data_IF_309090377645
#
_entry.id   IF_309090377645
#
_cell.length_a   1.000
_cell.length_b   1.000
_cell.length_c   1.000
_cell.angle_alpha   90.00
_cell.angle_beta   90.00
_cell.angle_gamma   90.00
#
_symmetry.space_group_name_H-M   'P 1'
#
loop_
_entity.id
_entity.type
_entity.pdbx_description
1 polymer ?
#
# COMPACT_ATOMS: atom_id res chain seq x y z
N UNK A 1 -2.16 -6.95 -15.65
CA UNK A 1 -1.82 -7.63 -14.69
C UNK A 1 -0.63 -7.47 -14.15
N UNK A 2 0.14 -7.59 -15.06
CA UNK A 2 1.81 -7.45 -14.80
C UNK A 2 2.17 -5.91 -13.90
N UNK A 3 2.17 -5.04 -14.77
CA UNK A 3 1.89 -3.51 -14.55
C UNK A 3 1.53 -3.75 -12.48
N UNK A 4 0.14 -4.28 -12.75
CA UNK A 4 -0.16 -4.02 -11.15
C UNK A 4 0.61 -4.67 -10.25
N UNK A 5 0.95 -6.03 -10.62
CA UNK A 5 1.94 -6.68 -9.98
C UNK A 5 3.05 -6.15 -9.74
N UNK A 6 3.61 -5.30 -10.51
CA UNK A 6 4.75 -4.64 -10.75
C UNK A 6 4.88 -3.12 -9.63
N UNK A 7 4.00 -2.40 -9.60
CA UNK A 7 2.90 -1.49 -8.95
C UNK A 7 3.12 -1.77 -7.60
N UNK A 8 2.59 -2.80 -7.01
CA UNK A 8 2.46 -2.99 -6.15
C UNK A 8 3.18 -3.91 -5.47
N UNK A 9 4.41 -4.23 -5.54
CA UNK A 9 5.43 -4.86 -5.42
C UNK A 9 6.50 -3.46 -5.24
N UNK A 10 6.38 -2.01 -5.91
CA UNK A 10 6.74 -0.91 -5.75
C UNK A 10 6.30 -0.32 -4.46
N UNK A 11 4.75 -0.17 -4.17
CA UNK A 11 4.44 -0.31 -2.92
C UNK A 11 5.29 -0.58 -1.77
N UNK A 12 5.27 -2.01 -1.95
CA UNK A 12 5.73 -3.03 -0.86
C UNK A 12 7.30 -2.65 -0.80
N UNK A 13 8.20 -1.74 -1.45
CA UNK A 13 9.24 -1.48 -1.45
C UNK A 13 9.25 -0.29 -0.88
N UNK A 14 8.42 0.68 -0.50
CA UNK A 14 8.16 2.09 -0.03
C UNK A 14 8.31 3.06 -0.79
N UNK A 15 8.58 2.27 -2.19
CA UNK A 15 8.96 3.79 -3.31
C UNK A 15 7.64 4.50 -3.80
N UNK A 16 6.40 4.32 -3.25
CA UNK A 16 4.99 4.69 -3.53
C UNK A 16 4.76 5.88 -2.62
N UNK A 17 4.99 7.54 -2.83
CA UNK A 17 3.92 8.05 -1.75
C UNK A 17 3.63 9.10 -2.16
N UNK A 18 2.18 9.78 -1.51
CA UNK A 18 1.50 10.64 -2.33
C UNK A 18 2.17 11.94 -1.72
N UNK A 19 1.66 13.06 -2.51
CA UNK A 19 1.57 14.49 -2.67
C UNK A 19 1.22 15.01 -1.14
N UNK A 20 1.31 15.83 -0.73
CA UNK A 20 0.74 16.69 0.60
C UNK A 20 -1.28 17.26 0.22
N UNK A 21 -1.05 17.57 -1.47
CA UNK A 21 -2.09 17.29 -2.35
C UNK A 21 -2.84 16.73 -2.71
N UNK A 22 -2.70 15.28 -2.49
CA UNK A 22 -3.03 14.09 -2.85
C UNK A 22 -2.53 13.74 -4.34
N UNK A 23 -2.47 12.36 -4.78
CA UNK A 23 -1.72 11.28 -5.75
C UNK A 23 -0.26 11.69 -5.74
N UNK A 24 0.09 10.78 -6.78
CA UNK A 24 1.60 10.81 -7.25
C UNK A 24 2.00 12.05 -7.67
N UNK A 25 3.46 12.43 -7.40
CA UNK A 25 3.74 13.40 -8.44
C UNK A 25 4.08 12.43 -9.82
N UNK A 26 3.97 13.93 -10.70
CA UNK A 26 4.69 13.66 -11.85
C UNK A 26 5.58 13.12 -12.44
N UNK A 27 7.27 13.59 -11.61
CA UNK A 27 8.31 12.59 -11.10
C UNK A 27 8.37 10.83 -10.91
N UNK A 28 7.57 11.08 -10.10
CA UNK A 28 7.40 9.45 -9.26
C UNK A 28 6.80 8.52 -10.58
N UNK A 29 5.42 9.31 -11.44
CA UNK A 29 4.40 8.55 -11.58
C UNK A 29 5.28 8.10 -13.38
N UNK A 30 6.45 9.13 -13.90
CA UNK A 30 7.03 9.14 -14.90
C UNK A 30 8.09 8.15 -14.80
N UNK A 31 8.77 7.99 -13.83
CA UNK A 31 10.01 7.20 -13.25
C UNK A 31 9.00 5.26 -13.23
N UNK A 32 8.03 5.53 -12.35
CA UNK A 32 7.60 4.04 -12.37
C UNK A 32 6.70 3.87 -13.83
N UNK A 33 6.59 4.44 -14.45
CA UNK A 33 5.81 4.44 -15.99
C UNK A 33 6.84 4.02 -16.99
N UNK A 34 8.21 4.80 -17.11
CA UNK A 34 9.57 4.17 -17.89
C UNK A 34 9.76 2.31 -17.20
N UNK A 35 9.79 2.52 -15.87
CA UNK A 35 10.21 1.22 -15.09
C UNK A 35 9.54 -0.23 -15.95
N UNK A 36 8.02 0.65 -15.98
CA UNK A 36 6.81 -0.56 -15.90
C UNK A 36 6.87 -1.06 -17.77
N UNK A 37 7.32 -0.25 -18.50
CA UNK A 37 7.01 -0.58 -19.71
C UNK A 37 5.73 0.18 -20.33
N UNK A 38 4.72 1.10 -19.64
CA UNK A 38 3.91 1.86 -19.22
C UNK A 38 3.58 3.45 -19.61
N UNK A 39 2.70 4.07 -19.93
CA UNK A 39 2.62 5.41 -19.85
C UNK A 39 2.40 5.90 -18.60
N UNK A 40 3.47 7.21 -18.35
CA UNK A 40 3.46 7.48 -17.06
C UNK A 40 1.68 8.24 -16.96
N UNK A 41 0.81 8.43 -17.49
CA UNK A 41 -0.36 8.70 -17.28
C UNK A 41 -1.51 8.02 -16.56
N UNK A 42 -0.92 6.62 -17.38
CA UNK A 42 -2.00 5.33 -17.16
C UNK A 42 -1.48 4.86 -14.91
N UNK A 43 -0.39 5.35 -14.72
CA UNK A 43 -0.05 5.01 -12.64
C UNK A 43 -0.72 5.38 -11.84
N UNK A 44 -1.32 6.27 -11.99
CA UNK A 44 -2.65 6.94 -11.15
C UNK A 44 -3.49 6.29 -10.91
N UNK A 45 -3.87 5.74 -12.23
CA UNK A 45 -5.48 4.90 -12.20
C UNK A 45 -5.29 3.70 -11.75
N UNK A 46 -4.58 2.64 -12.27
CA UNK A 46 -3.29 1.64 -11.43
C UNK A 46 -3.18 1.66 -10.37
N UNK A 47 -2.47 2.33 -9.20
CA UNK A 47 -2.84 2.47 -7.88
C UNK A 47 -4.20 2.57 -7.29
N UNK A 48 -4.98 3.24 -8.03
CA UNK A 48 -6.54 3.37 -7.49
C UNK A 48 -7.11 2.63 -7.73
N UNK A 49 -6.97 1.98 -8.63
CA UNK A 49 -7.36 0.29 -9.33
C UNK A 49 -6.93 -0.83 -7.76
N UNK A 50 -5.61 -0.74 -6.95
CA UNK A 50 -4.89 -1.16 -6.30
C UNK A 50 -5.92 -1.22 -4.81
N UNK A 51 -6.02 0.70 -4.78
CA UNK A 51 -6.47 0.94 -3.71
C UNK A 51 -8.29 0.24 -3.58
N UNK A 52 -8.65 0.18 -4.60
CA UNK A 52 -10.10 -0.04 -4.65
C UNK A 52 -10.82 -1.10 -5.11
N UNK A 53 -9.68 -2.48 -5.12
CA UNK A 53 -9.67 -3.94 -4.81
C UNK A 53 -9.10 -4.17 -3.68
N UNK A 54 -8.54 -3.26 -2.73
CA UNK A 54 -8.14 -3.78 -1.48
C UNK A 54 -6.84 -4.37 -1.42
N UNK A 55 -5.95 -4.35 -2.78
CA UNK A 55 -5.01 -5.20 -2.70
C UNK A 55 -3.80 -4.17 -2.00
N UNK A 56 -3.95 -2.44 -2.18
CA UNK A 56 -3.36 -1.65 -1.28
C UNK A 56 -4.05 -0.95 -0.78
N UNK A 57 -3.47 -0.45 0.51
CA UNK A 57 -4.11 0.44 1.38
C UNK A 57 -3.02 1.82 1.48
N UNK A 58 -3.62 2.85 1.57
CA UNK A 58 -3.21 4.26 1.53
C UNK A 58 -3.47 5.42 2.89
N UNK A 59 -2.51 5.27 3.95
CA UNK A 59 -3.03 5.56 4.90
C UNK A 59 -1.71 6.76 5.08
N UNK A 60 -2.58 8.42 5.90
CA UNK A 60 -1.20 9.28 6.15
C UNK A 60 -0.33 9.86 4.94
N UNK A 61 -1.02 9.36 3.41
CA UNK A 61 -0.26 9.47 2.29
C UNK A 61 0.68 8.40 1.89
N UNK A 62 0.79 7.16 2.59
CA UNK A 62 1.74 6.31 2.73
C UNK A 62 1.32 5.05 2.08
N UNK A 63 1.43 4.60 1.14
CA UNK A 63 0.98 3.30 0.49
C UNK A 63 1.79 1.83 0.89
N UNK A 64 0.69 1.55 1.35
CA UNK A 64 1.07 -0.37 2.04
C UNK A 64 0.22 -1.70 1.03
N UNK A 65 1.03 -2.39 1.21
CA UNK A 65 0.41 -3.50 0.52
C UNK A 65 -0.07 -4.40 1.96
N UNK A 66 -1.09 -4.67 1.25
CA UNK A 66 -2.79 -5.50 2.52
C UNK A 66 -2.01 -6.91 2.41
N UNK A 67 -2.15 -7.78 3.26
CA UNK A 67 -2.19 -9.46 3.41
C UNK A 67 -3.27 -10.20 2.39
N UNK A 68 -4.10 -8.81 1.59
CA UNK A 68 -5.01 -9.99 0.19
C UNK A 68 -4.11 -9.34 -0.66
N UNK A 69 -2.74 -7.89 -0.84
CA UNK A 69 -2.21 -7.87 -2.02
C UNK A 69 -1.14 -9.00 -1.88
N UNK A 70 -0.18 -9.22 -0.74
CA UNK A 70 0.58 -10.04 -0.78
C UNK A 70 0.04 -11.64 -1.06
N UNK A 71 -0.87 -12.15 -0.50
CA UNK A 71 -1.40 -13.27 -1.16
C UNK A 71 -1.61 -13.34 -2.99
N UNK A 72 -1.91 -12.52 -3.17
CA UNK A 72 -2.57 -11.75 -4.82
C UNK A 72 -1.11 -11.98 -5.46
N UNK A 73 -0.32 -11.20 -5.04
CA UNK A 73 1.38 -11.65 -5.52
C UNK A 73 1.97 -13.19 -5.52
N UNK A 74 1.31 -13.70 -4.73
CA UNK A 74 1.70 -15.39 -4.51
C UNK A 74 0.87 -15.87 -5.63
N UNK A 75 -0.63 -15.90 -5.79
CA UNK A 75 -1.44 -16.51 -6.63
C UNK A 75 -1.09 -16.95 -7.82
N UNK A 76 -1.49 -17.77 -8.71
CA UNK A 76 -1.30 -18.14 -9.93
C UNK A 76 -2.37 -16.77 -10.72
N UNK A 77 -1.42 -16.90 -12.06
CA UNK A 77 -1.54 -16.35 -13.06
C UNK A 77 -3.57 -15.91 -13.28
N UNK A 78 -4.50 -17.12 -12.91
CA UNK A 78 -5.59 -17.20 -13.58
C UNK A 78 -6.72 -16.90 -12.24
N UNK A 79 -5.80 -17.03 -11.16
CA UNK A 79 -6.90 -16.90 -9.66
C UNK A 79 -6.21 -14.83 -9.39
N UNK A 80 -4.87 -14.67 -10.21
CA UNK A 80 -4.75 -13.25 -9.93
C UNK A 80 -6.42 -12.39 -10.98
N UNK A 81 -6.16 -12.59 -12.19
CA UNK A 81 -7.17 -11.85 -12.98
C UNK A 81 -8.73 -12.30 -12.12
N UNK A 82 -8.92 -13.49 -11.83
CA UNK A 82 -10.33 -14.07 -11.37
C UNK A 82 -10.46 -12.79 -10.01
N UNK A 83 -9.50 -12.96 -9.40
CA UNK A 83 -9.70 -12.81 -7.83
C UNK A 83 -9.69 -10.51 -8.29
N UNK A 84 -9.07 -10.60 -8.76
CA UNK A 84 -9.11 -8.85 -9.17
C UNK A 84 -10.34 -8.39 -9.59
N UNK A 85 -10.72 -9.02 -10.76
CA UNK A 85 -12.02 -8.83 -11.56
C UNK A 85 -12.92 -8.89 -10.91
N UNK A 86 -13.32 -9.88 -9.43
CA UNK A 86 -14.32 -10.22 -8.32
C UNK A 86 -14.31 -9.19 -7.79
N UNK A 87 -12.70 -8.56 -7.11
CA UNK A 87 -12.95 -7.38 -6.54
C UNK A 87 -13.13 -6.14 -6.87
N UNK A 88 -12.44 -5.92 -8.04
CA UNK A 88 -13.18 -4.63 -9.62
C UNK A 88 -14.80 -4.56 -9.17
N UNK A 89 -15.55 -5.80 -9.86
CA UNK A 89 -17.03 -5.54 -9.97
C UNK A 89 -17.82 -5.31 -8.54
N UNK A 90 -17.12 -5.79 -7.51
CA UNK A 90 -17.77 -5.71 -6.47
C UNK A 90 -17.67 -4.40 -5.46
N UNK A 91 -16.81 -3.41 -6.31
CA UNK A 91 -16.46 -1.82 -6.06
C UNK A 91 -17.19 -1.35 -6.65
N UNK A 92 -17.89 -1.71 -7.58
CA UNK A 92 -19.08 -1.00 -8.91
C UNK A 92 -20.39 -0.61 -8.55
N UNK A 93 -20.65 0.66 -8.38
CA UNK A 93 -21.91 1.21 -7.98
C UNK A 93 -23.50 0.82 -8.50
N UNK A 94 -24.13 -0.02 -8.19
CA UNK A 94 -25.09 -0.49 -8.39
C UNK A 94 -25.98 0.06 -9.99
N UNK A 95 -25.94 1.36 -9.73
CA UNK A 95 -26.36 1.81 -11.29
C UNK A 95 -25.63 1.50 -12.23
N UNK A 96 -24.01 1.56 -12.09
CA UNK A 96 -23.12 1.29 -13.30
C UNK A 96 -23.37 0.17 -13.70
N UNK A 97 -23.66 -1.23 -12.93
CA UNK A 97 -23.74 -2.70 -13.08
C UNK A 97 -24.85 -2.57 -13.78
N UNK A 98 -26.13 -2.03 -13.50
CA UNK A 98 -27.62 -2.17 -14.96
C UNK A 98 -27.48 -1.87 -15.99
N UNK A 99 -26.19 -0.40 -16.29
CA UNK A 99 -25.79 -0.48 -17.28
C UNK A 99 -25.00 -0.80 -18.26
N UNK A 100 -23.88 -2.03 -17.59
CA UNK A 100 -23.28 -2.66 -17.81
C UNK A 100 -24.04 -4.31 -18.49
N UNK A 101 -25.47 -4.48 -17.87
CA UNK A 101 -25.58 -5.54 -18.08
C UNK A 101 -26.77 -5.15 -19.01
N UNK A 102 -27.05 -4.17 -19.02
CA UNK A 102 -28.14 -3.83 -20.61
C UNK A 102 -27.22 -3.23 -21.70
N UNK A 103 -26.02 -2.84 -21.49
CA UNK A 103 -24.78 -2.72 -22.45
C UNK A 103 -24.40 -3.99 -22.95
N UNK A 104 -24.52 -5.24 -22.04
CA UNK A 104 -24.04 -6.79 -22.40
C UNK A 104 -22.71 -6.96 -23.14
N UNK A 105 -22.22 -7.18 -24.19
CA UNK A 105 -21.10 -7.18 -24.77
C UNK A 105 -20.36 -6.21 -25.35
N UNK A 106 -21.04 -5.05 -25.23
CA UNK A 106 -20.74 -3.66 -26.37
C UNK A 106 -20.89 -2.55 -26.00
N UNK A 107 -19.28 -2.48 -25.14
CA UNK A 107 -19.22 -1.21 -24.21
C UNK A 107 -18.47 -0.01 -25.15
N UNK A 108 -18.87 -0.05 -26.37
CA UNK A 108 -18.18 0.92 -27.24
C UNK A 108 -18.48 2.39 -26.87
N UNK A 109 -19.80 2.38 -26.41
CA UNK A 109 -20.49 3.84 -25.88
C UNK A 109 -21.17 3.58 -24.65
N UNK A 110 -20.41 3.07 -23.23
CA UNK A 110 -21.39 3.18 -22.37
C UNK A 110 -21.84 4.51 -22.00
N UNK A 111 -21.50 5.13 -22.16
CA UNK A 111 -21.68 6.40 -21.39
C UNK A 111 -23.60 7.24 -22.10
N UNK A 112 -23.15 6.82 -23.68
CA UNK A 112 -24.68 6.77 -24.21
C UNK A 112 -26.18 5.89 -23.50
N UNK A 113 -25.55 4.43 -23.41
CA UNK A 113 -26.40 3.28 -22.95
C UNK A 113 -26.67 3.93 -21.47
N UNK A 114 -26.11 4.52 -20.54
CA UNK A 114 -26.21 5.47 -19.45
C UNK A 114 -27.14 6.29 -19.07
N UNK A 115 -27.07 7.13 -19.86
CA UNK A 115 -27.98 8.47 -20.26
C UNK A 115 -29.24 7.71 -20.51
N UNK A 116 -29.41 6.25 -21.59
CA UNK A 116 -30.96 5.85 -22.12
C UNK A 116 -31.00 5.52 -20.74
N UNK A 117 -30.55 4.91 -19.78
CA UNK A 117 -30.54 3.97 -18.85
C UNK A 117 -31.65 4.94 -18.02
N UNK A 118 -30.57 5.92 -17.43
CA UNK A 118 -30.69 6.99 -16.50
C UNK A 118 -31.29 8.32 -16.89
N UNK A 119 -32.00 8.63 -17.46
CA UNK A 119 -32.09 9.81 -18.52
C UNK A 119 -32.07 11.39 -17.23
N UNK A 120 -32.26 11.16 -16.24
CA UNK A 120 -32.12 12.28 -15.27
C UNK A 120 -31.13 11.59 -14.47
N UNK A 121 -30.49 11.04 -14.84
CA UNK A 121 -28.71 10.62 -14.07
C UNK A 121 -27.61 11.66 -14.34
N UNK A 122 -27.05 11.98 -13.00
CA UNK A 122 -26.50 12.69 -12.92
C UNK A 122 -24.75 12.85 -13.58
N UNK A 123 -24.05 13.85 -13.55
CA UNK A 123 -22.78 13.34 -14.54
C UNK A 123 -21.87 12.79 -13.73
N UNK A 124 -21.68 12.65 -12.66
CA UNK A 124 -21.12 11.54 -11.64
C UNK A 124 -21.02 10.08 -12.74
N UNK A 125 -22.54 9.80 -13.25
CA UNK A 125 -22.23 8.61 -14.16
C UNK A 125 -21.77 8.29 -15.30
N UNK A 126 -21.63 9.79 -15.86
CA UNK A 126 -20.29 9.20 -17.10
C UNK A 126 -19.26 9.33 -16.49
N UNK A 127 -18.85 10.28 -15.72
CA UNK A 127 -17.68 9.82 -15.24
C UNK A 127 -16.94 8.77 -15.11
N UNK A 128 -17.84 7.56 -14.07
CA UNK A 128 -17.24 6.41 -13.50
C UNK A 128 -17.49 5.42 -14.73
N UNK A 129 -18.81 5.91 -16.01
CA UNK A 129 -18.73 4.84 -16.72
C UNK A 129 -17.11 4.87 -17.79
N UNK A 130 -16.68 6.22 -18.14
CA UNK A 130 -15.90 6.41 -18.74
C UNK A 130 -14.60 5.91 -18.13
N UNK A 131 -14.02 5.76 -16.60
CA UNK A 131 -13.18 4.93 -15.95
C UNK A 131 -13.59 3.57 -16.17
N UNK A 132 -14.79 3.05 -15.48
CA UNK A 132 -15.13 1.51 -15.74
C UNK A 132 -14.83 0.97 -17.24
N UNK A 133 -14.81 1.94 -18.36
CA UNK A 133 -14.95 1.16 -19.85
C UNK A 133 -13.64 1.27 -19.66
N UNK A 134 -12.22 2.30 -19.23
CA UNK A 134 -10.69 2.34 -19.35
C UNK A 134 -10.23 1.12 -18.29
N UNK A 135 -10.76 1.32 -17.28
CA UNK A 135 -10.64 -0.43 -16.58
C UNK A 135 -11.06 -1.83 -16.77
N UNK A 136 -12.12 -1.48 -17.41
CA UNK A 136 -12.26 -2.74 -18.13
C UNK A 136 -11.62 -3.47 -19.71
N UNK A 137 -11.64 -2.14 -20.02
CA UNK A 137 -9.66 -2.68 -21.40
C UNK A 137 -8.58 -2.61 -20.34
N UNK A 138 -8.18 -2.43 -19.53
CA UNK A 138 -6.94 -2.59 -18.77
C UNK A 138 -7.06 -3.58 -18.14
N UNK A 139 -8.15 -4.30 -17.38
CA UNK A 139 -7.94 -5.84 -17.25
C UNK A 139 -7.92 -6.56 -18.15
N UNK A 140 -8.03 -6.63 -19.62
CA UNK A 140 -8.16 -7.17 -20.74
C UNK A 140 -9.25 -8.01 -20.59
N UNK A 141 -10.51 -7.70 -20.06
CA UNK A 141 -11.80 -8.06 -19.89
C UNK A 141 -12.67 -7.55 -21.94
N UNK A 142 -12.05 -6.25 -22.02
CA UNK A 142 -12.48 -5.55 -22.88
C UNK A 142 -11.35 -5.33 -24.02
N UNK A 143 -12.23 -5.56 -25.22
CA UNK A 143 -10.69 -5.64 -26.50
C UNK A 143 -11.85 -4.97 -27.40
N UNK A 144 -11.08 -3.43 -27.71
CA UNK A 144 -12.07 -2.56 -28.79
C UNK A 144 -13.54 -2.19 -28.24
N UNK A 145 -13.98 -1.73 -27.02
CA UNK A 145 -15.11 -1.47 -27.04
C UNK A 145 -16.10 -3.57 -27.01
N UNK A 146 -15.37 -4.16 -27.21
CA UNK A 146 -16.45 -5.70 -26.93
C UNK A 146 -15.50 -6.26 -26.21
N UNK A 147 -16.85 -7.15 -25.10
CA UNK A 147 -16.31 -7.60 -24.20
C UNK A 147 -16.02 -8.97 -24.68
N UNK A 148 -14.80 -9.50 -23.93
CA UNK A 148 -13.82 -10.74 -24.24
C UNK A 148 -15.28 -11.85 -23.61
N UNK A 149 -14.88 -13.66 -24.52
CA UNK A 149 -15.86 -14.53 -23.77
C UNK A 149 -15.34 -15.11 -22.34
N UNK A 150 -14.08 -14.43 -22.07
CA UNK A 150 -13.94 -14.74 -20.12
C UNK A 150 -13.98 -13.71 -19.73
N UNK A 151 -13.85 -12.14 -20.04
CA UNK A 151 -14.37 -11.27 -19.92
C UNK A 151 -15.90 -11.06 -19.02
N UNK A 152 -16.79 -11.64 -20.12
CA UNK A 152 -17.79 -12.09 -19.40
C UNK A 152 -18.50 -12.74 -18.50
N UNK A 153 -17.93 -14.19 -18.75
CA UNK A 153 -17.92 -15.17 -17.79
C UNK A 153 -17.61 -14.68 -16.68
N UNK A 154 -16.02 -14.15 -16.39
CA UNK A 154 -15.64 -13.34 -14.80
C UNK A 154 -16.54 -12.13 -14.26
N UNK A 155 -17.16 -11.04 -15.52
CA UNK A 155 -18.04 -10.74 -15.00
C UNK A 155 -19.63 -10.75 -14.16
N UNK A 156 -19.80 -12.27 -14.97
CA UNK A 156 -20.96 -12.55 -14.59
C UNK A 156 -20.86 -13.85 -13.57
N UNK A 157 -20.02 -14.05 -13.09
CA UNK A 157 -19.42 -14.94 -11.65
C UNK A 157 -19.71 -16.17 -12.27
N UNK A 158 -19.58 -16.60 -13.52
CA UNK A 158 -20.12 -17.81 -13.99
C UNK A 158 -18.73 -18.95 -13.18
N UNK A 159 -19.70 -20.26 -13.14
CA UNK A 159 -18.95 -21.30 -12.15
C UNK A 159 -17.32 -21.65 -13.29
N UNK A 160 -17.41 -21.54 -14.39
CA UNK A 160 -16.37 -21.98 -15.02
C UNK A 160 -15.18 -20.66 -15.72
N UNK A 161 -15.38 -19.59 -14.90
CA UNK A 161 -14.75 -18.49 -15.35
C UNK A 161 -13.18 -18.77 -15.14
N UNK A 162 -13.06 -19.44 -13.47
CA UNK A 162 -11.69 -19.58 -13.83
C UNK A 162 -11.01 -20.77 -14.30
N UNK A 163 -11.48 -21.58 -15.32
CA UNK A 163 -11.09 -22.49 -15.95
C UNK A 163 -11.02 -21.87 -17.52
N UNK A 164 -11.90 -20.74 -18.28
CA UNK A 164 -11.28 -19.81 -18.98
C UNK A 164 -10.22 -19.26 -19.19
N UNK A 165 -10.42 -18.80 -17.70
CA UNK A 165 -9.05 -17.81 -17.56
C UNK A 165 -7.43 -18.37 -17.64
N UNK A 166 -7.68 -19.35 -17.14
CA UNK A 166 -6.76 -20.45 -17.32
C UNK A 166 -6.25 -20.82 -19.00
N UNK A 167 -7.12 -20.90 -19.41
CA UNK A 167 -7.19 -21.58 -20.91
C UNK A 167 -6.89 -20.28 -22.02
N UNK A 168 -7.54 -19.11 -21.77
CA UNK A 168 -6.50 -17.63 -22.26
C UNK A 168 -5.70 -17.50 -21.91
N UNK A 169 -4.60 -17.67 -20.75
CA UNK A 169 -3.54 -17.20 -20.27
C UNK A 169 -2.46 -17.41 -20.82
N UNK A 170 -1.30 -17.00 -20.96
CA UNK A 170 -0.55 -17.87 -21.46
C UNK A 170 0.05 -19.11 -20.51
N UNK A 171 0.89 -20.02 -20.70
CA UNK A 171 1.05 -20.89 -19.71
C UNK A 171 2.89 -20.59 -19.63
N UNK A 172 2.26 -20.99 -17.87
CA UNK A 172 4.40 -20.70 -16.81
C UNK A 172 5.21 -21.45 -17.69
N UNK A 173 6.26 -20.75 -17.85
CA UNK A 173 7.72 -21.62 -18.07
C UNK A 173 8.24 -22.00 -17.14
N UNK A 174 8.82 -23.84 -16.92
CA UNK A 174 9.03 -24.90 -15.78
C UNK A 174 10.40 -23.94 -15.21
N UNK A 175 11.04 -22.53 -15.50
CA UNK A 175 12.47 -22.22 -15.05
C UNK A 175 12.70 -20.98 -15.99
N UNK A 176 14.41 -20.86 -15.35
CA UNK A 176 14.97 -19.61 -15.87
C UNK A 176 16.24 -20.45 -16.67
N UNK A 177 17.01 -18.99 -17.73
CA UNK A 177 18.18 -19.76 -17.97
C UNK A 177 19.36 -18.98 -17.08
N UNK A 178 20.57 -19.60 -16.42
CA UNK A 178 20.97 -18.77 -15.64
C UNK A 178 22.71 -18.61 -16.81
N UNK A 179 22.85 -17.66 -16.92
CA UNK A 179 24.18 -17.01 -17.88
C UNK A 179 25.34 -16.85 -17.33
N UNK A 180 26.60 -17.37 -17.83
CA UNK A 180 27.86 -17.37 -17.27
C UNK A 180 28.32 -15.49 -16.65
N UNK A 181 27.73 -14.52 -17.59
CA UNK A 181 27.75 -12.85 -17.14
C UNK A 181 27.03 -12.63 -15.54
N UNK A 182 26.13 -13.38 -15.26
CA UNK A 182 25.05 -13.20 -14.20
C UNK A 182 23.60 -13.13 -14.57
N UNK A 183 23.84 -12.73 -15.74
CA UNK A 183 22.15 -12.64 -16.32
C UNK A 183 21.57 -13.65 -15.95
N UNK A 184 20.37 -13.70 -15.77
CA UNK A 184 18.87 -14.40 -15.89
C UNK A 184 17.93 -14.29 -16.83
N UNK A 185 17.75 -14.92 -17.43
CA UNK A 185 16.59 -15.10 -18.45
C UNK A 185 15.33 -16.16 -18.19
N UNK A 186 14.33 -15.44 -17.86
CA UNK A 186 12.80 -16.20 -17.62
C UNK A 186 12.05 -16.27 -19.50
N UNK A 187 12.14 -17.01 -20.13
CA UNK A 187 11.67 -17.07 -21.57
C UNK A 187 9.93 -17.16 -21.57
N UNK A 188 9.39 -16.61 -20.27
CA UNK A 188 8.09 -17.05 -20.39
C UNK A 188 7.43 -16.07 -19.05
N UNK A 189 6.08 -16.31 -18.57
CA UNK A 189 5.82 -16.21 -17.10
C UNK A 189 6.44 -16.45 -16.57
N UNK A 190 6.84 -16.63 -15.37
CA UNK A 190 7.31 -17.65 -14.52
C UNK A 190 5.76 -18.07 -13.57
N UNK A 191 5.68 -19.08 -12.68
CA UNK A 191 4.57 -19.09 -11.61
C UNK A 191 5.06 -18.23 -10.67
N UNK A 192 4.06 -17.18 -10.24
CA UNK A 192 4.32 -16.24 -9.13
C UNK A 192 5.03 -16.49 -7.93
N UNK A 193 4.92 -17.86 -7.25
CA UNK A 193 6.08 -17.98 -6.52
C UNK A 193 7.17 -18.22 -6.86
N UNK A 194 7.83 -18.54 -8.28
CA UNK A 194 8.88 -18.83 -8.58
C UNK A 194 9.78 -17.53 -8.79
N UNK A 195 8.89 -16.71 -9.56
CA UNK A 195 9.44 -15.24 -9.63
C UNK A 195 9.50 -14.47 -8.65
N UNK A 196 8.66 -14.70 -7.51
CA UNK A 196 8.85 -14.14 -6.27
C UNK A 196 10.43 -14.78 -4.92
N UNK A 197 10.42 -16.03 -5.60
CA UNK A 197 11.49 -16.23 -5.14
C UNK A 197 12.93 -15.86 -6.03
N UNK A 198 13.17 -15.92 -7.32
CA UNK A 198 13.92 -15.01 -7.81
C UNK A 198 14.70 -13.94 -7.18
N UNK A 199 13.80 -13.17 -7.16
CA UNK A 199 13.41 -11.97 -6.85
C UNK A 199 13.95 -11.05 -5.89
N UNK A 200 14.13 -12.34 -4.40
CA UNK A 200 14.47 -12.51 -2.97
C UNK A 200 16.24 -12.86 -3.40
N UNK A 201 16.72 -13.27 -4.32
CA UNK A 201 17.86 -13.47 -4.57
C UNK A 201 18.60 -12.48 -5.98
N UNK A 202 17.59 -12.20 -6.97
CA UNK A 202 18.16 -11.24 -8.11
C UNK A 202 17.48 -9.96 -8.53
N UNK A 203 17.70 -9.14 -8.97
CA UNK A 203 17.13 -7.79 -9.75
C UNK A 203 16.29 -7.89 -10.93
N UNK A 204 15.24 -7.67 -11.07
CA UNK A 204 14.53 -7.36 -12.22
C UNK A 204 15.08 -6.35 -13.04
N UNK A 205 15.47 -6.43 -14.22
CA UNK A 205 16.03 -5.41 -15.14
C UNK A 205 14.88 -4.79 -16.45
N UNK A 206 14.49 -6.37 -16.65
CA UNK A 206 12.98 -5.48 -17.64
C UNK A 206 12.08 -6.84 -17.62
N UNK A 207 11.35 -5.79 -16.96
CA UNK A 207 9.75 -6.69 -17.25
C UNK A 207 9.28 -6.57 -18.51
N UNK A 208 8.67 -8.50 -18.54
CA UNK A 208 7.86 -8.83 -19.61
C UNK A 208 7.49 -9.66 -20.08
N UNK A 209 7.03 -10.61 -21.01
CA UNK A 209 6.81 -11.79 -21.61
C UNK A 209 8.42 -12.51 -21.26
N UNK A 210 9.51 -11.97 -22.15
CA UNK A 210 10.62 -12.56 -21.35
C UNK A 210 11.46 -11.33 -20.58
N UNK A 211 11.20 -11.76 -19.12
CA UNK A 211 11.65 -11.50 -18.42
C UNK A 211 13.14 -11.17 -18.05
N UNK A 212 14.10 -10.24 -18.00
CA UNK A 212 15.84 -10.37 -17.58
C UNK A 212 15.65 -9.92 -16.14
N UNK A 213 16.61 -10.79 -15.51
CA UNK A 213 16.97 -10.38 -14.03
C UNK A 213 18.37 -10.39 -14.16
N UNK A 214 18.94 -9.77 -12.95
CA UNK A 214 20.66 -9.79 -13.13
C UNK A 214 20.93 -10.29 -11.55
N UNK A 215 21.89 -10.82 -11.29
CA UNK A 215 22.47 -11.00 -10.21
C UNK A 215 23.60 -10.41 -9.60
N UNK A 216 23.68 -9.66 -8.42
CA UNK A 216 24.81 -8.64 -8.20
C UNK A 216 25.08 -9.30 -6.70
N UNK A 217 26.27 -8.82 -5.83
CA UNK A 217 26.84 -9.08 -4.70
C UNK A 217 25.83 -7.71 -4.10
N UNK A 218 24.82 -7.03 -4.00
CA UNK A 218 24.00 -6.01 -3.60
C UNK A 218 22.91 -7.02 -3.51
N UNK A 219 22.62 -7.76 -4.22
CA UNK A 219 20.95 -8.64 -4.87
C UNK A 219 20.76 -9.47 -3.37
N UNK A 220 22.43 -10.50 -3.73
CA UNK A 220 23.15 -11.97 -2.47
C UNK A 220 23.36 -11.04 -1.09
N UNK A 221 23.62 -10.06 -0.76
CA UNK A 221 23.82 -9.49 0.38
C UNK A 221 21.97 -8.79 1.42
N UNK A 222 21.28 -8.18 0.23
CA UNK A 222 19.65 -8.00 0.65
C UNK A 222 19.28 -9.39 1.08
N UNK A 223 19.49 -10.51 0.02
CA UNK A 223 19.07 -11.40 0.46
C UNK A 223 19.26 -12.63 2.02
N UNK A 224 20.70 -12.56 1.69
CA UNK A 224 21.60 -12.41 3.69
C UNK A 224 20.84 -11.93 4.47
N UNK A 225 21.11 -10.53 4.29
CA UNK A 225 20.54 -9.81 5.18
C UNK A 225 18.47 -9.75 5.78
N UNK A 226 18.08 -10.71 4.38
CA UNK A 226 16.56 -10.48 4.78
C UNK A 226 16.74 -12.24 5.42
N UNK A 227 17.71 -13.27 5.70
CA UNK A 227 17.79 -14.20 6.31
C UNK A 227 17.81 -15.79 5.76
N UNK A 228 18.19 -15.81 4.29
CA UNK A 228 18.87 -16.48 3.61
C UNK A 228 20.59 -16.72 3.82
N UNK A 229 20.29 -18.46 4.03
CA UNK A 229 21.88 -18.78 4.24
C UNK A 229 22.11 -19.28 2.77
N UNK A 230 23.49 -19.14 2.82
CA UNK A 230 24.46 -19.93 1.52
C UNK A 230 23.50 -20.99 0.53
N UNK A 231 23.33 -22.00 1.19
CA UNK A 231 22.86 -23.17 0.53
C UNK A 231 20.97 -22.99 0.38
N UNK A 232 20.49 -22.40 0.93
CA UNK A 232 19.14 -21.87 0.50
C UNK A 232 19.21 -20.54 -0.94
N UNK A 233 20.12 -20.09 -0.85
CA UNK A 233 20.45 -19.18 -2.19
C UNK A 233 20.43 -19.95 -3.24
N UNK A 234 21.84 -20.95 -3.51
CA UNK A 234 22.04 -22.32 -3.93
C UNK A 234 21.19 -22.68 -4.60
N UNK A 235 20.47 -23.57 -3.55
CA UNK A 235 19.47 -24.45 -3.35
C UNK A 235 18.01 -23.80 -4.83
N UNK A 236 17.95 -22.52 -4.11
CA UNK A 236 16.87 -21.64 -5.10
C UNK A 236 17.23 -21.65 -6.58
N UNK A 237 18.82 -21.48 -7.15
CA UNK A 237 19.39 -21.15 -8.69
C UNK A 237 19.02 -22.53 -9.12
N UNK A 238 19.27 -23.55 -8.55
CA UNK A 238 19.32 -24.99 -8.83
C UNK A 238 17.47 -25.15 -9.37
N UNK A 239 16.94 -25.09 -8.18
CA UNK A 239 15.86 -25.54 -8.60
C UNK A 239 15.09 -24.89 -9.61
N UNK A 240 15.14 -23.62 -9.98
CA UNK A 240 14.67 -22.32 -10.98
C UNK A 240 15.46 -22.96 -11.90
N UNK A 241 16.75 -23.13 -12.05
CA UNK A 241 17.31 -23.55 -13.60
C UNK A 241 17.43 -24.13 -14.74
N UNK A 242 17.10 -24.37 -15.58
CA UNK A 242 16.46 -25.48 -16.16
C UNK A 242 18.26 -25.88 -17.32
N UNK A 243 19.24 -25.06 -17.24
CA UNK A 243 20.66 -25.44 -17.45
C UNK A 243 21.78 -25.70 -16.67
N UNK A 244 20.96 -25.96 -15.17
CA UNK A 244 21.89 -25.89 -14.06
C UNK A 244 22.58 -24.44 -13.74
N UNK A 245 23.22 -24.58 -12.75
CA UNK A 245 24.16 -22.99 -12.11
C UNK A 245 25.34 -23.06 -12.66
N UNK A 246 25.66 -21.66 -13.45
CA UNK A 246 27.18 -21.62 -13.32
C UNK A 246 27.66 -21.41 -12.43
N UNK A 247 29.77 -21.77 -12.90
CA UNK A 247 30.36 -21.51 -11.73
C UNK A 247 30.65 -19.82 -11.27
N UNK A 248 30.18 -19.10 -12.12
CA UNK A 248 30.82 -17.73 -12.09
C UNK A 248 30.00 -17.20 -10.84
N UNK A 249 28.52 -17.82 -11.35
CA UNK A 249 27.47 -17.44 -10.21
C UNK A 249 27.66 -18.48 -8.78
N UNK A 250 28.26 -19.78 -8.45
CA UNK A 250 28.01 -20.08 -7.65
C UNK A 250 29.71 -19.64 -6.47
N UNK A 251 30.17 -19.13 -7.31
CA UNK A 251 31.82 -18.59 -6.66
C UNK A 251 31.12 -16.93 -6.19
N UNK A 252 30.47 -16.35 -6.95
CA UNK A 252 29.61 -15.28 -6.14
C UNK A 252 28.70 -15.28 -5.07
N UNK A 253 28.09 -16.51 -4.85
CA UNK A 253 27.12 -16.88 -3.68
C UNK A 253 28.22 -17.06 -2.58
N UNK A 254 29.00 -17.37 -3.20
CA UNK A 254 30.15 -18.16 -1.72
C UNK A 254 30.93 -16.48 -1.32
N UNK A 255 31.29 -16.29 -2.06
CA UNK A 255 32.30 -14.89 -1.68
C UNK A 255 31.51 -14.12 -0.78
N UNK A 256 30.08 -13.87 -1.63
CA UNK A 256 29.28 -13.05 -0.80
C UNK A 256 28.51 -13.73 0.66
N UNK A 257 28.52 -14.56 0.59
CA UNK A 257 27.92 -15.02 1.98
C UNK A 257 29.07 -15.10 3.45
N UNK A 258 30.49 -15.87 2.67
CA UNK A 258 31.93 -15.69 3.61
C UNK A 258 31.84 -13.86 4.14
N UNK A 259 31.49 -12.84 3.18
CA UNK A 259 31.31 -11.42 3.83
C UNK A 259 30.18 -10.94 4.44
N UNK A 260 28.84 -11.21 4.25
CA UNK A 260 28.06 -10.63 4.32
C UNK A 260 26.43 -11.53 4.83
N UNK A 261 26.53 -12.93 4.83
CA UNK A 261 26.37 -13.99 5.25
C UNK A 261 25.43 -13.90 6.52
N UNK A 262 24.34 -14.40 6.98
CA UNK A 262 22.86 -14.09 8.03
C UNK A 262 23.63 -14.56 9.44
N UNK A 263 23.25 -14.37 10.27
CA UNK A 263 23.98 -14.32 11.84
C UNK A 263 22.67 -15.72 11.51
N UNK A 264 23.54 -17.45 11.84
CA UNK A 264 22.44 -18.41 12.18
C UNK A 264 22.28 -18.63 13.70
N UNK A 265 21.06 -18.49 13.95
CA UNK A 265 20.87 -18.77 15.51
C UNK A 265 19.77 -20.07 15.63
N UNK A 266 20.56 -20.92 16.26
CA UNK A 266 20.23 -22.43 16.57
C UNK A 266 20.52 -22.63 18.06
N UNK A 267 20.03 -24.37 18.29
CA UNK A 267 20.41 -24.70 19.41
C UNK A 267 21.24 -25.07 19.82
N UNK A 268 21.52 -24.92 21.34
CA UNK A 268 23.08 -25.79 22.00
C UNK A 268 22.92 -26.84 22.08
N UNK A 269 24.27 -27.07 22.34
CA UNK A 269 24.54 -28.43 22.11
C UNK A 269 23.38 -29.26 23.58
N UNK A 270 23.36 -30.54 23.53
CA UNK A 270 22.59 -30.73 24.53
C UNK A 270 20.75 -30.21 24.75
N UNK A 271 20.72 -29.20 24.03
CA UNK A 271 19.45 -28.63 23.85
C UNK A 271 19.19 -27.52 25.08
N UNK A 272 20.67 -27.41 25.61
CA UNK A 272 20.25 -26.25 26.45
C UNK A 272 21.07 -24.92 25.77
N UNK A 273 20.45 -23.54 25.89
CA UNK A 273 21.25 -22.42 25.52
C UNK A 273 21.14 -22.50 23.93
N UNK A 274 22.12 -21.91 23.18
CA UNK A 274 21.91 -21.29 21.56
C UNK A 274 23.09 -21.07 21.13
N UNK A 275 23.66 -21.58 19.69
CA UNK A 275 24.48 -21.54 19.06
C UNK A 275 24.60 -20.42 17.98
N UNK A 276 25.38 -19.01 18.01
CA UNK A 276 25.19 -18.81 16.57
C UNK A 276 26.79 -18.65 16.34
N UNK A 277 25.83 -18.49 14.92
CA UNK A 277 26.81 -18.61 13.68
C UNK A 277 26.99 -17.53 12.66
N UNK A 278 27.87 -17.13 12.30
CA UNK A 278 28.15 -15.94 11.55
C UNK A 278 29.58 -15.47 10.88
N UNK A 279 29.63 -15.03 10.21
CA UNK A 279 31.31 -14.39 9.60
C UNK A 279 31.99 -13.99 10.46
N UNK A 280 33.30 -14.08 11.12
CA UNK A 280 34.30 -13.91 12.14
C UNK A 280 33.93 -12.51 12.47
N UNK A 281 34.02 -11.30 11.12
CA UNK A 281 33.68 -9.88 11.08
C UNK A 281 32.66 -9.84 12.39
N UNK A 282 31.21 -10.74 11.74
CA UNK A 282 30.09 -9.87 12.28
C UNK A 282 29.91 -10.55 13.88
N UNK A 283 31.33 -11.64 14.21
CA UNK A 283 30.65 -12.58 15.38
C UNK A 283 32.06 -11.41 16.49
N UNK A 284 32.66 -11.32 15.91
CA UNK A 284 33.26 -10.10 16.39
C UNK A 284 33.08 -8.97 16.82
N UNK A 285 32.03 -8.29 16.27
CA UNK A 285 30.92 -7.22 16.55
C UNK A 285 30.05 -7.48 17.32
N UNK A 286 29.72 -8.42 17.13
CA UNK A 286 28.32 -8.99 17.92
C UNK A 286 29.30 -9.17 19.63
N UNK A 287 30.55 -9.77 20.01
CA UNK A 287 30.86 -9.84 20.96
C UNK A 287 31.17 -9.11 21.71
N UNK A 288 31.06 -7.74 21.38
CA UNK A 288 31.87 -6.45 21.88
C UNK A 288 30.62 -5.36 21.83
N UNK A 289 29.35 -5.69 21.55
CA UNK A 289 28.17 -4.82 21.38
C UNK A 289 27.65 -4.70 22.55
N UNK A 290 27.29 -3.25 23.01
CA UNK A 290 26.88 -3.06 24.39
C UNK A 290 25.55 -3.42 24.93
N UNK A 291 25.01 -3.28 23.96
CA UNK A 291 23.48 -3.85 23.72
C UNK A 291 23.14 -5.17 24.17
N UNK A 292 24.41 -6.41 23.96
CA UNK A 292 24.16 -7.25 23.73
C UNK A 292 25.06 -8.24 24.88
N UNK A 293 25.53 -7.34 25.52
CA UNK A 293 26.20 -7.75 26.80
C UNK A 293 25.65 -8.16 27.76
N UNK A 294 24.07 -8.53 28.08
CA UNK A 294 23.37 -9.63 29.03
C UNK A 294 23.21 -11.05 28.35
N UNK A 295 23.55 -10.89 27.39
CA UNK A 295 23.42 -12.12 26.78
C UNK A 295 24.46 -13.04 27.02
N UNK A 296 25.88 -12.29 27.32
CA UNK A 296 27.16 -13.45 28.04
C UNK A 296 27.34 -14.33 27.07
N UNK A 297 28.12 -13.63 25.90
CA UNK A 297 28.72 -14.58 24.80
C UNK A 297 29.75 -15.78 25.16
N UNK A 298 30.10 -16.75 24.62
CA UNK A 298 31.11 -17.00 24.79
C UNK A 298 31.30 -17.87 23.46
N UNK A 299 32.98 -17.64 23.06
CA UNK A 299 33.42 -17.65 21.82
C UNK A 299 34.52 -18.90 21.55
N UNK A 300 34.07 -20.11 20.96
CA UNK A 300 34.54 -21.36 20.96
C UNK A 300 35.92 -21.36 20.21
N UNK A 301 35.10 -20.25 18.87
CA UNK A 301 35.87 -20.31 17.40
C UNK A 301 35.60 -19.00 16.70
N UNK A 302 36.29 -18.85 15.55
CA UNK A 302 36.12 -17.43 14.77
C UNK A 302 34.52 -17.47 14.39
N UNK A 303 33.91 -18.44 14.35
CA UNK A 303 32.70 -18.82 13.35
C UNK A 303 31.79 -18.86 14.08
N UNK A 304 31.69 -19.02 15.13
CA UNK A 304 30.93 -19.34 16.43
C UNK A 304 30.35 -19.04 17.64
N UNK A 305 29.59 -18.19 17.81
CA UNK A 305 29.47 -17.93 19.68
C UNK A 305 28.16 -18.80 20.31
N UNK A 306 28.59 -18.76 21.43
CA UNK A 306 27.64 -19.50 22.20
C UNK A 306 27.31 -19.08 23.36
N UNK A 307 26.00 -18.66 23.89
CA UNK A 307 25.41 -18.82 25.34
C UNK A 307 24.09 -19.66 25.98
N UNK A 308 24.44 -19.23 26.60
CA UNK A 308 23.03 -19.86 27.82
C UNK A 308 21.55 -19.99 27.71
N UNK A 309 21.58 -18.59 26.84
CA UNK A 309 20.26 -18.38 26.84
C UNK A 309 19.73 -19.05 25.47
N UNK A 310 18.18 -19.10 25.80
CA UNK A 310 17.83 -20.22 24.49
C UNK A 310 17.52 -18.98 22.79
N UNK A 311 17.79 -19.50 22.20
CA UNK A 311 17.78 -19.38 20.98
C UNK A 311 16.78 -18.11 20.48
N UNK A 312 15.84 -18.28 20.88
CA UNK A 312 14.30 -17.54 20.32
C UNK A 312 14.80 -16.10 21.48
N UNK A 313 15.94 -16.32 22.40
CA UNK A 313 15.39 -15.40 23.00
C UNK A 313 16.97 -14.10 22.55
N UNK A 314 17.90 -14.87 22.07
CA UNK A 314 18.96 -14.18 21.17
C UNK A 314 18.85 -13.92 20.01
N UNK A 315 17.96 -14.43 19.33
CA UNK A 315 17.69 -14.12 18.12
C UNK A 315 16.79 -13.10 17.56
N UNK A 316 15.99 -12.51 19.35
CA UNK A 316 15.52 -11.27 19.40
C UNK A 316 16.12 -10.19 19.82
N UNK A 317 17.36 -10.78 20.39
CA UNK A 317 18.38 -9.52 21.21
C UNK A 317 19.08 -9.06 20.01
N UNK A 318 19.40 -10.02 18.98
CA UNK A 318 20.44 -10.08 17.97
C UNK A 318 19.67 -8.85 16.95
N UNK A 319 18.09 -9.39 16.61
CA UNK A 319 16.80 -8.53 15.68
C UNK A 319 16.80 -6.88 15.93
N UNK A 320 16.85 -7.02 17.28
CA UNK A 320 16.58 -5.68 18.10
C UNK A 320 17.44 -5.03 17.90
N UNK A 321 19.04 -5.23 18.09
CA UNK A 321 20.48 -4.68 17.73
C UNK A 321 20.79 -4.58 16.37
N UNK A 322 19.94 -4.60 15.45
CA UNK A 322 19.62 -5.00 14.16
C UNK A 322 20.86 -5.92 13.40
N UNK A 323 21.41 -7.00 14.00
CA UNK A 323 21.56 -8.07 13.38
C UNK A 323 21.16 -8.79 12.66
N UNK A 324 21.35 -9.19 11.10
CA UNK A 324 20.28 -9.94 10.47
C UNK A 324 20.36 -11.80 10.67
N UNK A 325 19.75 -11.79 11.99
CA UNK A 325 20.00 -13.02 12.22
C UNK A 325 18.72 -13.64 11.85
N UNK A 326 18.94 -15.04 11.97
CA UNK A 326 17.51 -15.86 11.57
C UNK A 326 17.90 -17.87 12.48
N UNK A 327 16.40 -18.21 12.86
CA UNK A 327 16.91 -19.78 13.56
C UNK A 327 16.37 -20.33 11.99
N UNK A 328 17.60 -21.63 12.80
CA UNK A 328 17.11 -22.55 12.43
C UNK A 328 15.78 -23.56 11.90
N UNK A 329 15.44 -24.65 11.15
CA UNK A 329 14.32 -25.14 11.62
C UNK A 329 14.02 -25.65 12.95
N UNK A 330 15.56 -26.24 13.47
CA UNK A 330 15.12 -27.34 14.85
C UNK A 330 14.76 -26.21 16.07
N UNK A 331 15.64 -24.96 15.89
CA UNK A 331 15.01 -24.25 16.45
C UNK A 331 14.05 -23.22 16.74
N UNK A 332 13.27 -23.03 15.30
CA UNK A 332 12.19 -22.51 15.00
C UNK A 332 10.83 -23.21 15.31
N UNK A 333 10.97 -24.90 15.39
CA UNK A 333 9.88 -25.88 15.55
C UNK A 333 9.60 -25.81 17.36
N UNK A 334 11.04 -24.50 18.53
CA UNK A 334 10.39 -24.95 19.18
C UNK A 334 9.80 -23.69 19.87
N UNK A 335 9.38 -22.94 18.67
CA UNK A 335 8.58 -21.71 19.08
C UNK A 335 7.30 -21.99 18.80
N UNK A 336 6.88 -23.26 17.90
CA UNK A 336 5.48 -23.11 17.29
C UNK A 336 4.80 -24.22 18.17
N UNK A 337 5.82 -24.88 18.84
CA UNK A 337 5.15 -25.87 20.39
C UNK A 337 4.78 -25.25 21.37
N UNK A 338 4.82 -23.89 21.63
CA UNK A 338 4.27 -22.43 22.42
C UNK A 338 2.74 -22.24 22.63
N UNK A 339 2.17 -22.34 23.26
CA UNK A 339 0.73 -22.22 22.69
C UNK A 339 0.58 -20.51 22.57
N UNK A 340 -0.69 -20.66 21.37
CA UNK A 340 -0.57 -19.36 20.81
C UNK A 340 -1.30 -18.12 21.80
N UNK A 341 -0.16 -17.04 21.76
CA UNK A 341 -0.67 -16.11 22.38
C UNK A 341 -2.08 -15.34 21.50
N UNK A 342 -2.93 -15.20 21.98
CA UNK A 342 -4.27 -14.50 21.50
C UNK A 342 -3.47 -13.49 21.03
N UNK A 343 -3.75 -13.13 19.82
CA UNK A 343 -3.41 -11.84 19.23
C UNK A 343 -4.82 -11.32 18.87
N UNK A 344 -4.96 -10.25 19.86
CA UNK A 344 -5.99 -9.35 19.84
C UNK A 344 -6.58 -9.03 18.33
N UNK A 345 -7.73 -9.68 17.85
CA UNK A 345 -7.79 -9.55 16.36
C UNK A 345 -8.07 -8.02 16.10
N UNK A 346 -7.65 -7.49 15.30
CA UNK A 346 -7.77 -6.11 14.48
C UNK A 346 -9.08 -5.74 14.28
N UNK A 347 -9.30 -4.51 15.47
CA UNK A 347 -11.26 -3.78 15.36
C UNK A 347 -11.59 -3.82 13.75
N UNK A 348 -12.65 -4.20 13.57
CA UNK A 348 -13.45 -4.43 12.59
C UNK A 348 -13.53 -2.62 11.97
N UNK A 349 -13.18 -2.18 11.04
CA UNK A 349 -13.34 -1.14 10.29
C UNK A 349 -15.16 -0.69 10.51
N UNK A 350 -15.97 -1.94 10.67
CA UNK A 350 -17.49 -1.34 10.53
C UNK A 350 -17.45 -1.08 11.61
N UNK A 351 -17.18 -2.13 12.53
CA UNK A 351 -17.82 -1.03 14.20
C UNK A 351 -17.03 0.21 14.76
N UNK A 352 -15.42 0.64 13.84
CA UNK A 352 -15.27 1.85 14.10
C UNK A 352 -16.13 3.21 13.12
N UNK A 353 -16.58 2.28 12.20
CA UNK A 353 -17.10 3.66 11.53
C UNK A 353 -18.58 3.68 12.35
N UNK A 354 -19.48 2.57 13.01
CA UNK A 354 -20.27 2.89 13.42
C UNK A 354 -20.06 3.42 14.78
N UNK A 355 -18.73 3.37 15.39
CA UNK A 355 -18.63 4.19 16.59
C UNK A 355 -18.20 5.71 16.57
N UNK A 356 -18.47 5.99 15.54
CA UNK A 356 -17.99 7.50 14.99
C UNK A 356 -19.67 8.13 14.49
N UNK A 357 -20.25 7.06 13.70
CA UNK A 357 -21.66 7.41 13.42
C UNK A 357 -21.95 8.23 14.74
N UNK A 358 -22.31 7.53 15.91
CA UNK A 358 -22.84 7.32 16.87
C UNK A 358 -22.47 8.26 17.81
N UNK A 359 -21.30 8.81 17.54
CA UNK A 359 -20.63 10.14 17.65
C UNK A 359 -20.84 11.40 17.89
N UNK A 360 -21.32 11.20 15.96
CA UNK A 360 -21.98 12.74 15.26
C UNK A 360 -23.17 12.77 15.79
N UNK A 361 -23.73 11.36 15.52
CA UNK A 361 -25.23 12.14 16.22
C UNK A 361 -25.79 12.73 17.17
N UNK A 362 -24.74 12.04 18.05
CA UNK A 362 -24.82 12.67 19.81
C UNK A 362 -24.07 14.10 20.23
N UNK A 363 -23.32 14.23 18.80
CA UNK A 363 -23.09 15.83 18.78
C UNK A 363 -24.20 16.69 18.37
N UNK A 364 -24.90 16.16 17.14
CA UNK A 364 -26.06 16.90 16.78
C UNK A 364 -27.29 17.32 17.58
N UNK A 365 -27.63 16.29 17.85
CA UNK A 365 -28.84 15.60 19.28
C UNK A 365 -28.21 16.85 19.95
N UNK A 366 -26.76 17.59 20.72
CA UNK A 366 -26.82 18.63 21.81
C UNK A 366 -26.65 19.92 21.29
N UNK A 367 -26.91 19.92 19.45
CA UNK A 367 -26.78 21.42 19.22
C UNK A 367 -28.21 22.25 19.03
N UNK A 368 -29.02 21.32 19.12
CA UNK A 368 -30.77 22.02 19.25
C UNK A 368 -31.32 22.89 19.84
N UNK A 369 -30.21 22.84 21.24
CA UNK A 369 -30.54 24.00 22.33
C UNK A 369 -29.55 25.05 22.87
N UNK A 370 -28.57 25.50 21.63
CA UNK A 370 -27.77 26.77 22.17
C UNK A 370 -28.29 27.50 21.34
N UNK A 371 -28.47 29.06 22.34
CA UNK A 371 -28.86 30.22 21.37
C UNK A 371 -27.98 30.92 20.75
N UNK A 372 -28.81 30.96 19.33
CA UNK A 372 -28.38 31.46 18.22
C UNK A 372 -27.28 32.55 18.42
N UNK A 373 -27.14 33.38 19.36
CA UNK A 373 -26.05 34.66 19.72
C UNK A 373 -24.59 33.55 20.06
N UNK A 374 -24.83 32.76 21.08
CA UNK A 374 -23.27 31.95 21.09
C UNK A 374 -22.90 30.77 19.91
N UNK A 375 -23.72 30.64 19.34
CA UNK A 375 -23.07 29.89 17.68
C UNK A 375 -22.59 31.22 16.81
N UNK A 376 -23.57 32.62 16.61
CA UNK A 376 -22.60 33.61 16.33
C UNK A 376 -21.55 34.28 16.68
N UNK A 377 -21.16 34.01 18.00
CA UNK A 377 -20.13 34.64 18.72
C UNK A 377 -19.01 33.59 18.48
N UNK A 378 -19.27 32.32 18.69
CA UNK A 378 -17.63 31.12 18.19
C UNK A 378 -17.69 31.46 16.50
N UNK A 379 -18.16 31.72 15.59
CA UNK A 379 -17.98 32.08 14.33
C UNK A 379 -17.40 33.24 14.20
N UNK A 380 -17.49 33.92 14.72
CA UNK A 380 -16.85 35.40 14.69
C UNK A 380 -15.40 35.12 15.63
N UNK A 381 -15.22 34.64 16.73
CA UNK A 381 -13.75 34.38 17.27
C UNK A 381 -13.12 33.35 16.67
N UNK A 382 -13.34 32.38 15.70
CA UNK A 382 -12.73 32.03 14.70
C UNK A 382 -12.16 32.62 13.57
N UNK A 383 -12.73 33.33 13.03
CA UNK A 383 -12.41 34.93 12.20
C UNK A 383 -11.45 35.93 13.03
N UNK A 384 -11.33 36.37 14.22
CA UNK A 384 -10.15 36.52 14.76
C UNK A 384 -9.04 36.37 14.88
N UNK A 385 -9.56 34.71 15.10
CA UNK A 385 -8.17 33.77 15.56
C UNK A 385 -7.78 33.63 14.12
N UNK A 386 -8.07 33.40 13.23
CA UNK A 386 -7.61 33.48 11.66
C UNK A 386 -7.07 34.49 10.97
N UNK A 387 -7.75 35.89 11.80
CA UNK A 387 -7.65 37.69 11.23
C UNK A 387 -8.10 37.57 9.68
N UNK A 388 -9.84 36.83 9.37
CA UNK A 388 -9.73 36.68 8.34
C UNK A 388 -10.91 37.68 8.03
N UNK A 389 -11.09 38.80 7.15
CA UNK A 389 -12.31 39.47 6.80
C UNK A 389 -14.00 39.07 6.83
N UNK A 390 -14.21 39.06 7.76
CA UNK A 390 -16.27 38.99 7.28
C UNK A 390 -16.98 39.74 7.32
N UNK A 391 -18.08 39.64 6.85
CA UNK A 391 -19.30 40.34 6.48
C UNK A 391 -20.74 40.17 7.59
N UNK A 392 -20.15 41.19 8.47
CA UNK A 392 -21.39 41.23 9.46
C UNK A 392 -22.92 42.22 9.14
N UNK A 393 -23.85 41.51 9.41
CA UNK A 393 -25.17 42.17 8.90
C UNK A 393 -25.62 42.81 10.26
N UNK A 394 -25.80 44.14 10.58
CA UNK A 394 -26.19 44.45 11.63
C UNK A 394 -27.77 45.17 11.56
N UNK A 395 -28.50 44.87 12.42
CA UNK A 395 -29.58 45.78 12.90
C UNK A 395 -29.05 46.95 13.51
N UNK A 396 -29.93 47.97 12.55
CA UNK A 396 -30.15 49.64 13.14
C UNK A 396 -30.80 49.72 14.28
N UNK A 397 -30.61 51.05 14.69
CA UNK A 397 -32.03 51.51 15.66
C UNK A 397 -33.24 51.73 15.05
N UNK A 398 -33.08 52.01 13.73
CA UNK A 398 -34.31 52.80 12.58
C UNK A 398 -35.15 51.29 12.42
N UNK A 399 -34.60 50.00 12.56
CA UNK A 399 -34.78 49.09 12.08
C UNK A 399 -34.41 48.45 10.41
N UNK A 400 -33.47 49.42 9.88
CA UNK A 400 -33.06 48.55 8.56
C UNK A 400 -31.73 47.90 9.13
N UNK A 401 -31.73 47.22 8.17
CA UNK A 401 -30.37 46.29 8.57
C UNK A 401 -29.05 46.55 7.84
N UNK A 402 -28.02 46.42 8.18
CA UNK A 402 -26.67 47.55 7.47
C UNK A 402 -25.66 46.51 7.29
N UNK A 403 -24.89 45.89 6.26
CA UNK A 403 -23.70 44.71 5.89
C UNK A 403 -22.47 46.12 6.68
N UNK A 404 -21.51 45.48 7.05
CA UNK A 404 -20.04 45.61 7.84
C UNK A 404 -19.25 44.62 7.57
N UNK A 405 -18.26 45.12 5.86
CA UNK A 405 -17.40 44.48 6.25
C UNK A 405 -15.57 44.56 7.66
N UNK A 406 -15.54 43.44 8.10
CA UNK A 406 -15.00 44.00 9.17
C UNK A 406 -13.52 43.06 9.14
N UNK A 407 -12.21 43.11 9.42
CA UNK A 407 -11.38 41.95 10.21
C UNK A 407 -11.49 42.46 11.37
N UNK A 408 -12.12 41.24 11.88
CA UNK A 408 -12.30 41.48 13.38
C UNK A 408 -11.27 41.01 14.74
N UNK A 409 -10.66 41.75 15.87
CA UNK A 409 -10.03 41.80 15.89
C UNK A 409 -9.82 41.02 17.81
N UNK A 410 -11.19 41.47 18.16
CA UNK A 410 -11.49 40.48 19.36
C UNK A 410 -13.23 40.65 19.01
N UNK A 411 -13.77 39.62 20.14
CA UNK A 411 -14.76 39.62 20.79
C UNK A 411 -14.97 39.37 21.87
N UNK A 412 -15.72 40.24 22.90
CA UNK A 412 -15.76 40.36 24.64
C UNK A 412 -16.50 41.39 25.06
N UNK A 413 -17.35 40.85 25.37
CA UNK A 413 -18.78 41.84 26.72
C UNK A 413 -19.66 41.81 25.62
N UNK A 414 -20.26 41.02 25.12
CA UNK A 414 -20.95 41.01 23.75
C UNK A 414 -21.03 42.39 22.81
N UNK A 415 -19.51 42.42 22.63
CA UNK A 415 -19.29 43.24 21.55
C UNK A 415 -18.11 42.70 20.37
N UNK A 416 -17.94 43.09 19.53
CA UNK A 416 -17.15 42.96 18.45
C UNK A 416 -16.21 44.22 17.66
N UNK A 417 -15.44 43.84 18.15
CA UNK A 417 -14.16 45.00 17.62
C UNK A 417 -13.43 44.38 16.39
N UNK A 418 -13.63 45.09 15.83
CA UNK A 418 -12.70 45.13 14.23
C UNK A 418 -12.32 46.17 13.09
N UNK A 419 -11.24 46.41 12.26
CA UNK A 419 -11.19 47.45 11.09
C UNK A 419 -12.52 46.89 10.37
N UNK A 420 -12.65 48.15 9.84
CA UNK A 420 -14.20 48.34 8.58
C UNK A 420 -12.73 48.47 7.26
N UNK A 421 -13.20 47.38 6.43
CA UNK A 421 -12.64 47.52 5.29
C UNK A 421 -12.80 48.52 4.22
N UNK A 422 -14.16 49.14 4.57
CA UNK A 422 -14.23 50.00 3.01
C UNK A 422 -14.12 51.62 3.82
N UNK A 423 -14.42 51.69 5.05
CA UNK A 423 -13.80 52.82 5.41
C UNK A 423 -12.42 53.55 6.13
N UNK A 424 -11.46 52.21 6.00
CA UNK A 424 -10.42 51.91 7.23
C UNK A 424 -10.30 52.65 8.51
N UNK A 425 -11.23 52.73 9.26
CA UNK A 425 -11.70 52.62 10.75
C UNK A 425 -12.40 52.12 11.17
N UNK A 426 -11.32 51.93 12.76
CA UNK A 426 -12.24 51.15 13.59
C UNK A 426 -13.06 51.61 14.45
N UNK A 427 -13.81 49.81 13.97
CA UNK A 427 -15.45 50.22 14.46
C UNK A 427 -15.38 49.32 16.27
N UNK A 428 -16.54 49.21 16.73
CA UNK A 428 -16.93 48.92 17.50
C UNK A 428 -18.67 48.34 17.82
N UNK A 429 -18.80 47.03 17.13
CA UNK A 429 -20.24 46.40 17.09
C UNK A 429 -21.08 45.70 18.11
N UNK A 430 -22.35 45.91 18.68
CA UNK A 430 -22.85 45.05 19.47
C UNK A 430 -23.28 43.45 19.19
N UNK A 431 -22.86 43.01 19.36
CA UNK A 431 -23.72 41.35 19.14
C UNK A 431 -24.48 40.92 18.89
N UNK A 432 -25.77 41.79 20.17
CA UNK A 432 -26.79 41.43 20.04
C UNK A 432 -27.69 41.86 18.85
N UNK A 433 -26.85 42.79 18.19
CA UNK A 433 -27.35 43.52 16.95
C UNK A 433 -27.21 42.96 15.95
N UNK A 434 -25.93 41.93 15.76
CA UNK A 434 -25.73 40.99 14.58
C UNK A 434 -26.47 40.11 14.28
N UNK A 435 -27.27 40.10 13.06
CA UNK A 435 -28.39 38.94 12.73
C UNK A 435 -27.61 37.86 11.77
N UNK A 436 -26.47 37.90 11.48
CA UNK A 436 -25.66 37.29 10.49
C UNK A 436 -24.41 37.68 10.20
N UNK A 437 -23.57 36.71 10.02
CA UNK A 437 -22.24 36.07 9.96
C UNK A 437 -21.67 35.69 8.44
N UNK A 438 -21.60 36.38 7.61
CA UNK A 438 -20.48 35.86 6.10
C UNK A 438 -19.53 35.42 6.54
N UNK A 439 -18.70 34.58 6.05
CA UNK A 439 -17.00 34.16 5.95
C UNK A 439 -17.04 34.91 4.36
N UNK A 440 -15.90 36.20 4.16
CA UNK A 440 -15.84 36.26 2.27
C UNK A 440 -14.71 34.93 2.39
N UNK A 441 -14.64 34.05 1.80
CA UNK A 441 -14.05 32.61 1.73
C UNK A 441 -12.97 32.86 0.30
#
# INVERSE_FOLDING_TARGET
MTVLAELLRAVDAGEVRELVKGGIGTPLARTLGERLGTAPEVVPDRLTLLRRTGLASLDHGTWTVTGVGDAWLLAPWAERWTSLTDAWRDTLDPAVREVLDLAGADWHDLVATGRWAYPAGARWLDAELLTVAGTGSALGLVVDGTLTTTGAALLAGAPDAADRATADLPDTVPGVYLQHDLTVIAPGPLAPVDDAELRAVATLEAPGLAARYRVSEESLARAFRSGLDRDAVLGRFERLSVSGVPQPLAYLVDQVAERDGSIVVDLGPGGVGSVVRGTADQLDLIGVDAELRQVSWDRPDLTTLTTRYPAQVVHTALRDARYPAVLTAAAQATVEAAPPVRRAAGRDPQQAAHALVERLRLTTERAEGEPEQEWLGRQIDLAVRGRTPIRLTVRMPDGSERPFSIVPTSVAAGRVRGKDTAVDVERTLPLSLVVAVESDA
#
